data_IF_161136237228
#
_entry.id   IF_161136237228
#
_cell.length_a   1.000
_cell.length_b   1.000
_cell.length_c   1.000
_cell.angle_alpha   90.00
_cell.angle_beta   90.00
_cell.angle_gamma   90.00
#
_symmetry.space_group_name_H-M   'P 1'
#
loop_
_entity.id
_entity.type
_entity.pdbx_description
1 polymer ?
#
# COMPACT_ATOMS: atom_id res chain seq x y z
N UNK A 1 -15.82 8.74 -7.34
CA UNK A 1 -15.41 7.73 -7.00
C UNK A 1 -14.04 6.39 -7.53
N UNK A 2 -12.78 6.80 -7.15
CA UNK A 2 -11.55 6.16 -8.05
C UNK A 2 -11.84 5.00 -8.29
N UNK A 3 -12.11 4.38 -9.50
CA UNK A 3 -11.63 3.00 -9.39
C UNK A 3 -10.11 2.51 -10.00
N UNK A 4 -9.68 1.47 -9.36
CA UNK A 4 -8.52 0.96 -9.75
C UNK A 4 -8.49 0.70 -10.98
N UNK A 5 -7.39 1.54 -11.81
CA UNK A 5 -7.09 0.32 -13.21
C UNK A 5 -5.93 0.09 -13.17
N UNK A 6 -6.09 -1.29 -13.80
CA UNK A 6 -4.99 -1.94 -14.45
C UNK A 6 -4.09 -1.08 -14.98
N UNK A 7 -2.96 -1.48 -15.03
CA UNK A 7 -1.41 -1.22 -15.88
C UNK A 7 -1.44 -1.44 -17.14
N UNK A 8 -1.47 -0.51 -17.60
CA UNK A 8 -2.01 -0.87 -19.56
C UNK A 8 -0.26 -0.54 -19.80
N UNK A 9 0.42 -1.83 -19.93
CA UNK A 9 1.21 -1.92 -20.97
C UNK A 9 0.98 -1.09 -22.23
N UNK A 10 1.42 -0.05 -22.43
CA UNK A 10 1.22 0.23 -23.99
C UNK A 10 2.15 -0.54 -24.93
N UNK A 11 1.10 -1.27 -25.73
CA UNK A 11 1.38 -2.39 -27.25
C UNK A 11 1.84 -2.10 -28.16
N UNK A 12 2.26 -0.53 -28.17
CA UNK A 12 3.51 0.20 -29.42
C UNK A 12 4.49 0.70 -28.92
N UNK A 13 5.35 -0.17 -28.97
CA UNK A 13 7.11 0.54 -29.67
C UNK A 13 8.26 -0.81 -28.91
N UNK A 14 8.35 -1.11 -30.53
CA UNK A 14 9.67 -1.84 -31.16
C UNK A 14 9.94 -3.43 -30.48
N UNK A 15 10.14 -3.83 -32.05
CA UNK A 15 11.12 -4.88 -31.77
C UNK A 15 12.50 -4.65 -31.41
N UNK A 16 12.49 -4.68 -30.12
CA UNK A 16 14.32 -5.27 -29.88
C UNK A 16 14.80 -6.62 -30.01
N UNK A 17 15.56 -6.80 -31.05
CA UNK A 17 16.64 -7.53 -31.35
C UNK A 17 17.16 -7.78 -30.14
N UNK A 18 17.53 -9.08 -29.92
CA UNK A 18 18.20 -9.18 -28.52
C UNK A 18 19.90 -9.36 -29.09
N UNK A 19 20.32 -8.14 -29.06
CA UNK A 19 21.66 -8.30 -28.42
C UNK A 19 21.81 -7.69 -27.15
N UNK A 20 23.31 -8.23 -26.69
CA UNK A 20 23.40 -8.19 -25.20
C UNK A 20 23.86 -6.43 -24.92
N UNK A 21 22.92 -6.11 -24.11
CA UNK A 21 23.92 -4.84 -23.27
C UNK A 21 22.97 -4.81 -21.76
N UNK A 22 23.76 -5.16 -20.50
CA UNK A 22 22.90 -4.25 -18.94
C UNK A 22 21.21 -4.82 -18.97
N UNK A 23 21.06 -6.42 -18.45
CA UNK A 23 20.16 -6.35 -17.62
C UNK A 23 21.06 -5.65 -15.91
N UNK A 24 20.19 -4.26 -15.68
CA UNK A 24 19.98 -3.65 -14.83
C UNK A 24 18.52 -4.52 -13.65
N UNK A 25 19.25 -5.38 -13.20
CA UNK A 25 17.67 -6.44 -11.90
C UNK A 25 17.44 -5.46 -11.43
N UNK A 26 16.20 -4.44 -11.70
CA UNK A 26 15.18 -4.04 -11.15
C UNK A 26 14.52 -4.56 -9.96
N UNK A 27 14.96 -4.92 -8.94
CA UNK A 27 14.47 -5.45 -7.60
C UNK A 27 13.11 -5.01 -7.29
N UNK A 28 12.24 -6.36 -7.41
CA UNK A 28 10.56 -5.93 -7.43
C UNK A 28 10.77 -5.91 -5.62
N UNK A 29 9.81 -4.40 -5.35
CA UNK A 29 9.78 -4.65 -4.07
C UNK A 29 7.92 -3.72 -4.43
N UNK A 30 7.31 -4.46 -3.48
CA UNK A 30 6.07 -4.29 -3.79
C UNK A 30 5.60 -3.49 -3.00
N UNK A 31 6.24 -3.08 -2.11
CA UNK A 31 5.57 -1.69 -0.94
C UNK A 31 5.90 -0.70 -1.97
N UNK A 32 7.22 -0.20 -2.71
CA UNK A 32 7.35 1.01 -3.21
C UNK A 32 6.50 0.80 -5.01
N UNK A 33 5.84 -0.08 -5.33
CA UNK A 33 5.06 0.00 -6.33
C UNK A 33 3.49 -0.11 -5.92
N UNK A 34 3.27 -0.03 -4.33
CA UNK A 34 1.87 0.67 -4.19
C UNK A 34 2.31 2.41 -3.69
N UNK A 35 3.30 2.60 -3.58
CA UNK A 35 4.06 3.65 -2.88
C UNK A 35 3.30 4.65 -4.14
N UNK A 36 4.31 4.14 -5.19
CA UNK A 36 4.46 4.87 -6.57
C UNK A 36 2.85 4.89 -7.57
N UNK A 37 1.98 3.70 -7.32
CA UNK A 37 0.65 4.08 -7.58
C UNK A 37 -0.05 4.89 -7.08
N UNK A 38 -0.12 4.66 -5.44
CA UNK A 38 -1.07 5.74 -4.98
C UNK A 38 -0.30 7.35 -5.24
N UNK A 39 0.82 7.66 -5.32
CA UNK A 39 1.44 8.56 -5.79
C UNK A 39 0.70 9.45 -7.20
N UNK A 40 0.70 8.17 -8.26
CA UNK A 40 0.66 8.79 -9.85
C UNK A 40 -0.93 8.59 -10.16
N UNK A 41 -1.42 7.71 -9.57
CA UNK A 41 -2.87 7.36 -9.92
C UNK A 41 -3.98 7.59 -8.70
N UNK A 42 -3.98 7.21 -7.60
CA UNK A 42 -4.75 7.21 -6.82
C UNK A 42 -4.71 8.70 -5.97
N UNK A 43 -4.09 9.24 -5.65
CA UNK A 43 -4.22 10.71 -4.81
C UNK A 43 -4.23 11.52 -6.12
N UNK A 44 -3.82 11.91 -6.99
CA UNK A 44 -4.35 12.97 -7.75
C UNK A 44 -5.52 12.56 -8.52
N UNK A 45 -6.48 11.99 -8.79
CA UNK A 45 -7.45 11.83 -9.19
C UNK A 45 -8.72 11.16 -8.21
N UNK A 46 -8.55 11.29 -7.26
CA UNK A 46 -9.31 11.18 -5.36
C UNK A 46 -9.75 13.17 -5.54
N UNK A 47 -11.08 12.81 -5.24
CA UNK A 47 -11.51 14.33 -4.60
C UNK A 47 -10.79 14.95 -3.30
N UNK A 48 -10.96 16.39 -3.27
CA UNK A 48 -9.83 16.88 -2.15
C UNK A 48 -10.73 16.89 -1.04
N UNK A 49 -9.46 16.34 0.04
CA UNK A 49 -9.87 16.32 1.31
C UNK A 49 -10.78 14.57 1.59
N UNK A 50 -10.35 13.66 0.75
CA UNK A 50 -11.03 12.24 1.14
C UNK A 50 -10.25 12.05 2.19
N UNK A 51 -11.41 11.11 2.84
CA UNK A 51 -10.68 9.66 3.52
C UNK A 51 -10.42 8.52 2.70
N UNK A 52 -8.89 7.92 3.13
CA UNK A 52 -8.64 6.99 2.25
C UNK A 52 -8.41 6.03 3.91
N UNK A 53 -9.32 4.60 3.56
CA UNK A 53 -9.62 3.53 4.09
C UNK A 53 -8.87 2.52 3.26
N UNK A 54 -7.70 1.98 4.33
CA UNK A 54 -6.84 1.37 4.40
C UNK A 54 -7.49 -0.41 5.28
N UNK A 55 -6.94 -1.51 4.66
CA UNK A 55 -6.80 -2.73 5.60
C UNK A 55 -5.90 -2.74 6.13
N UNK A 56 -6.11 -3.31 7.15
CA UNK A 56 -5.08 -3.56 8.26
C UNK A 56 -3.96 -4.68 7.91
N UNK A 57 -3.45 -4.80 7.01
CA UNK A 57 -2.55 -5.97 6.38
C UNK A 57 -1.04 -5.27 6.55
N UNK A 58 -0.13 -5.91 6.77
CA UNK A 58 1.48 -5.45 7.18
C UNK A 58 2.08 -4.77 5.84
N UNK A 59 1.60 -5.67 5.02
CA UNK A 59 1.88 -5.52 3.68
C UNK A 59 1.83 -4.84 2.71
N UNK A 60 0.69 -3.67 3.15
CA UNK A 60 0.42 -2.20 2.55
C UNK A 60 0.90 -1.14 3.05
N UNK A 61 1.81 -1.04 4.20
CA UNK A 61 2.34 -0.42 4.83
C UNK A 61 3.78 -0.36 4.78
N UNK A 62 4.50 0.76 4.43
CA UNK A 62 5.31 0.67 4.58
C UNK A 62 6.02 1.82 5.75
N UNK A 63 6.41 1.53 6.86
CA UNK A 63 7.08 2.62 7.73
C UNK A 63 7.99 3.61 7.38
N UNK A 64 8.18 4.28 7.60
CA UNK A 64 8.89 5.84 7.07
C UNK A 64 10.09 5.80 7.72
N UNK A 65 9.83 5.46 9.51
CA UNK A 65 10.62 5.56 10.97
C UNK A 65 10.43 4.48 11.21
N UNK A 66 11.22 3.62 10.87
CA UNK A 66 11.14 2.16 12.27
C UNK A 66 11.79 2.16 13.15
N UNK A 67 10.83 1.79 14.21
CA UNK A 67 10.97 2.33 15.23
C UNK A 67 11.86 0.94 15.91
N UNK A 68 13.34 1.40 16.61
CA UNK A 68 14.51 0.61 16.90
C UNK A 68 13.66 -0.92 17.91
N UNK A 69 14.07 -2.36 17.40
CA UNK A 69 13.97 -2.99 18.38
C UNK A 69 15.47 -4.12 19.04
N UNK A 70 15.81 -5.06 19.15
CA UNK A 70 16.16 -5.79 20.04
C UNK A 70 17.25 -6.11 18.82
N UNK A 71 17.36 -5.46 17.83
CA UNK A 71 17.93 -6.10 16.35
C UNK A 71 18.87 -4.69 16.05
N UNK A 72 18.15 -4.27 16.35
CA UNK A 72 18.91 -2.25 15.86
C UNK A 72 20.32 -2.32 16.56
N UNK A 73 21.18 -1.64 15.83
CA UNK A 73 22.68 -1.36 16.53
C UNK A 73 22.44 -0.74 17.80
N UNK A 74 23.18 -0.35 18.25
CA UNK A 74 23.21 0.63 19.36
C UNK A 74 23.36 2.04 19.11
N UNK A 75 24.24 2.27 18.34
CA UNK A 75 24.30 3.77 17.09
C UNK A 75 23.03 4.12 16.37
N UNK A 76 22.31 3.24 15.85
CA UNK A 76 20.76 3.46 15.39
C UNK A 76 20.30 4.05 16.35
N UNK A 77 19.95 3.16 17.62
CA UNK A 77 19.09 3.44 18.41
C UNK A 77 18.63 5.03 19.28
N UNK A 78 20.86 5.01 19.30
CA UNK A 78 20.74 7.10 19.36
C UNK A 78 20.51 7.80 18.99
N UNK A 79 20.64 7.46 17.60
CA UNK A 79 20.83 8.05 16.38
C UNK A 79 18.54 8.14 16.13
N UNK A 80 17.91 7.68 16.44
CA UNK A 80 16.70 7.32 16.46
C UNK A 80 15.97 8.26 17.69
N UNK A 81 16.92 8.20 18.98
CA UNK A 81 16.65 8.85 20.05
C UNK A 81 16.61 10.52 19.52
N UNK A 82 17.99 11.12 19.29
CA UNK A 82 18.11 12.15 18.78
C UNK A 82 17.08 13.22 17.62
N UNK A 83 17.19 12.24 16.59
CA UNK A 83 16.37 12.49 16.07
C UNK A 83 14.68 12.69 16.28
N UNK A 84 14.22 12.27 17.00
CA UNK A 84 13.00 12.45 17.99
C UNK A 84 13.21 13.23 19.17
N UNK A 85 13.88 14.28 19.05
CA UNK A 85 14.61 14.80 20.43
C UNK A 85 14.19 14.25 21.77
N UNK A 86 14.58 13.52 21.92
CA UNK A 86 14.54 12.58 23.37
C UNK A 86 15.49 12.88 24.13
N UNK A 87 15.18 12.94 25.34
CA UNK A 87 16.59 13.10 26.30
C UNK A 87 17.43 12.04 26.40
N UNK A 88 18.86 11.91 26.08
CA UNK A 88 19.92 10.96 26.19
C UNK A 88 20.60 11.07 28.27
N UNK A 89 20.34 10.37 28.14
CA UNK A 89 20.84 10.12 29.33
C UNK A 89 23.07 10.30 29.18
N UNK A 90 23.18 11.38 29.85
CA UNK A 90 24.90 11.48 29.59
C UNK A 90 25.78 10.38 29.82
N UNK A 91 25.79 9.22 30.26
CA UNK A 91 25.85 7.94 30.07
C UNK A 91 25.29 6.92 29.97
N UNK A 92 25.78 6.56 28.42
CA UNK A 92 24.97 5.82 27.02
C UNK A 92 24.55 4.53 28.01
N UNK A 93 23.47 4.13 28.76
CA UNK A 93 23.03 2.83 29.27
C UNK A 93 22.95 1.58 28.25
N UNK A 94 23.09 0.41 28.88
CA UNK A 94 22.88 -0.75 28.29
C UNK A 94 21.54 -0.21 27.02
N UNK A 95 21.81 -1.27 26.18
CA UNK A 95 20.84 -1.43 24.98
C UNK A 95 19.34 -1.75 25.32
N UNK A 96 19.03 -2.86 26.27
CA UNK A 96 17.72 -2.83 26.90
C UNK A 96 17.37 -1.82 27.58
N UNK A 97 17.91 -0.89 28.46
CA UNK A 97 17.32 0.50 28.51
C UNK A 97 16.65 1.32 27.84
N UNK A 98 17.71 1.52 26.88
CA UNK A 98 17.54 2.54 25.58
C UNK A 98 16.08 1.93 25.30
N UNK A 99 15.90 0.78 24.88
CA UNK A 99 14.58 0.07 24.19
C UNK A 99 13.38 0.38 25.13
N UNK A 100 13.39 0.19 26.16
CA UNK A 100 12.76 0.70 27.55
C UNK A 100 12.45 2.21 27.39
N UNK A 101 13.12 3.35 27.41
CA UNK A 101 12.77 4.41 27.87
C UNK A 101 11.88 4.76 26.15
N UNK A 102 12.55 4.48 24.92
CA UNK A 102 12.04 4.46 23.59
C UNK A 102 10.48 4.11 23.47
N UNK A 103 10.34 2.87 24.51
CA UNK A 103 8.63 2.03 24.63
C UNK A 103 8.03 2.59 25.47
N UNK A 104 8.32 3.67 26.01
CA UNK A 104 7.88 4.69 27.85
C UNK A 104 7.13 5.68 26.74
N UNK A 105 7.46 5.85 25.35
CA UNK A 105 7.31 7.28 24.97
C UNK A 105 5.99 6.96 23.86
N UNK A 106 5.53 5.42 23.91
CA UNK A 106 4.70 4.84 22.82
C UNK A 106 4.58 5.44 21.63
N UNK A 107 5.81 5.80 20.81
CA UNK A 107 5.71 5.80 19.38
C UNK A 107 4.95 4.96 18.57
N UNK A 108 4.18 5.97 17.63
CA UNK A 108 3.42 5.03 16.68
C UNK A 108 4.06 5.08 14.89
N UNK A 109 3.90 4.23 14.43
CA UNK A 109 4.45 3.83 13.27
C UNK A 109 3.79 4.67 12.35
N UNK A 110 4.81 5.46 11.85
CA UNK A 110 4.65 6.73 11.06
C UNK A 110 4.66 5.99 9.09
N UNK A 111 3.64 5.80 8.52
CA UNK A 111 3.78 5.43 6.81
C UNK A 111 3.79 6.18 6.21
N UNK A 112 4.33 5.72 4.85
CA UNK A 112 4.96 6.34 4.07
C UNK A 112 3.55 7.00 3.52
N UNK A 113 2.55 6.14 2.94
CA UNK A 113 0.93 6.50 2.45
C UNK A 113 0.36 7.29 3.08
N UNK A 114 0.86 7.37 4.44
CA UNK A 114 0.00 8.73 5.22
C UNK A 114 0.69 9.72 5.19
N UNK A 115 1.74 10.24 4.98
CA UNK A 115 2.69 10.47 4.85
C UNK A 115 2.49 11.87 3.35
N UNK A 116 2.48 10.73 2.21
CA UNK A 116 2.04 11.19 1.06
C UNK A 116 0.34 11.85 0.81
N UNK A 117 -0.68 10.89 1.50
CA UNK A 117 -1.82 11.35 1.72
C UNK A 117 -1.79 12.55 2.16
N UNK A 118 -1.42 12.98 3.11
CA UNK A 118 -1.19 14.34 3.88
C UNK A 118 -0.60 14.96 2.74
N UNK A 119 0.33 15.20 2.27
CA UNK A 119 0.57 16.51 1.33
C UNK A 119 -0.17 16.39 0.36
N UNK A 120 -1.03 15.55 -0.13
CA UNK A 120 -1.94 15.81 -0.95
C UNK A 120 -3.10 16.39 -0.29
N UNK A 121 -3.57 16.73 1.04
CA UNK A 121 -4.45 17.10 1.46
C UNK A 121 -5.50 15.92 1.92
N UNK A 122 -5.51 14.68 2.01
CA UNK A 122 -6.28 13.74 1.94
C UNK A 122 -5.68 12.92 3.53
N UNK A 123 -6.64 12.32 3.75
CA UNK A 123 -6.48 11.45 5.47
C UNK A 123 -6.65 10.14 5.11
N UNK A 124 -5.39 9.41 6.23
CA UNK A 124 -5.67 8.00 5.83
C UNK A 124 -6.41 7.53 7.09
N UNK A 125 -7.35 6.37 7.39
CA UNK A 125 -7.65 5.68 8.31
C UNK A 125 -7.51 3.93 7.86
N UNK A 126 -7.06 3.36 9.23
CA UNK A 126 -7.46 1.92 9.10
C UNK A 126 -8.00 1.00 9.89
N UNK A 127 -8.33 0.19 8.85
CA UNK A 127 -9.45 -0.61 9.61
C UNK A 127 -9.03 -1.45 10.74
N UNK A 128 -10.17 -1.91 11.78
CA UNK A 128 -9.25 -2.56 13.01
C UNK A 128 -8.66 -4.24 12.34
N UNK A 129 -8.11 -4.39 13.11
CA UNK A 129 -7.33 -6.25 12.99
C UNK A 129 -8.54 -6.96 12.49
N UNK A 130 -8.61 -7.85 11.42
CA UNK A 130 -9.58 -9.34 11.47
C UNK A 130 -11.21 -8.52 11.28
N UNK A 131 -11.18 -7.37 11.09
CA UNK A 131 -13.02 -6.88 10.90
C UNK A 131 -12.42 -6.91 9.18
N UNK A 132 -12.45 -7.48 8.29
CA UNK A 132 -12.73 -7.52 6.57
C UNK A 132 -13.97 -6.78 6.26
N UNK A 133 -14.81 -7.18 7.11
CA UNK A 133 -16.29 -7.26 6.91
C UNK A 133 -16.21 -5.74 6.60
N UNK A 134 -15.91 -4.76 7.28
CA UNK A 134 -16.17 -3.31 7.05
C UNK A 134 -14.90 -2.44 5.72
N UNK A 135 -14.33 -3.58 4.91
CA UNK A 135 -13.87 -3.15 3.69
C UNK A 135 -14.50 -3.05 2.43
N UNK A 136 -15.11 -1.77 1.93
CA UNK A 136 -16.03 -1.88 0.92
C UNK A 136 -15.33 -2.74 -0.46
N UNK A 137 -14.30 -2.75 -0.80
CA UNK A 137 -13.57 -3.76 -1.79
C UNK A 137 -14.32 -5.50 -1.72
N UNK A 138 -14.35 -5.86 -0.08
CA UNK A 138 -14.78 -7.15 0.16
C UNK A 138 -16.64 -7.37 -0.12
N UNK A 139 -17.26 -5.93 0.05
CA UNK A 139 -18.66 -6.46 0.22
C UNK A 139 -18.90 -6.15 -1.19
N UNK A 140 -18.14 -5.49 -2.38
CA UNK A 140 -18.60 -5.49 -3.56
C UNK A 140 -17.87 -6.62 -4.25
N UNK A 141 -16.70 -7.05 -3.69
CA UNK A 141 -16.84 -8.54 -4.04
C UNK A 141 -17.81 -9.90 -3.58
N UNK A 142 -18.23 -9.71 -2.23
CA UNK A 142 -18.92 -10.36 -1.84
C UNK A 142 -20.78 -10.31 -1.77
N UNK A 143 -20.57 -9.32 -3.22
CA UNK A 143 -21.80 -9.14 -3.65
C UNK A 143 -22.28 -10.03 -4.58
N UNK A 144 -23.61 -10.95 -4.44
CA UNK A 144 -23.56 -11.84 -5.72
C UNK A 144 -23.91 -11.59 -7.04
N UNK A 145 -23.80 -10.32 -7.32
CA UNK A 145 -23.75 -9.47 -8.52
C UNK A 145 -22.32 -9.70 -9.18
N UNK A 146 -21.68 -9.85 -8.87
CA UNK A 146 -20.24 -9.42 -9.20
C UNK A 146 -19.37 -10.98 -9.59
N UNK A 147 -19.57 -11.88 -8.10
CA UNK A 147 -19.31 -12.90 -8.18
C UNK A 147 -19.70 -14.37 -8.85
N UNK A 148 -21.00 -13.73 -8.83
CA UNK A 148 -21.60 -15.52 -9.69
C UNK A 148 -21.74 -14.87 -11.19
N UNK A 149 -21.28 -13.47 -11.42
CA UNK A 149 -21.36 -13.26 -12.77
C UNK A 149 -20.36 -13.31 -13.14
N UNK A 150 -18.94 -13.12 -12.62
CA UNK A 150 -17.80 -13.38 -13.10
C UNK A 150 -17.71 -14.88 -13.22
N UNK A 151 -18.03 -16.04 -11.94
CA UNK A 151 -17.75 -17.25 -12.07
C UNK A 151 -18.43 -17.68 -13.40
N UNK A 152 -19.38 -17.10 -14.06
CA UNK A 152 -20.41 -18.15 -15.44
C UNK A 152 -19.24 -17.46 -16.31
N UNK A 153 -18.78 -16.60 -16.10
CA UNK A 153 -17.61 -15.47 -17.52
C UNK A 153 -16.52 -16.06 -17.82
N UNK A 154 -15.76 -16.40 -16.14
CA UNK A 154 -14.57 -16.50 -16.25
C UNK A 154 -14.28 -18.11 -16.28
N UNK A 155 -13.40 -18.81 -17.61
CA UNK A 155 -13.25 -19.81 -17.65
C UNK A 155 -11.86 -19.89 -17.36
N UNK A 156 -10.88 -19.38 -17.37
CA UNK A 156 -9.23 -19.40 -17.10
C UNK A 156 -9.14 -19.69 -15.80
N UNK A 157 -8.24 -20.85 -14.97
CA UNK A 157 -7.55 -20.33 -13.48
C UNK A 157 -6.93 -19.76 -13.47
N UNK A 158 -6.13 -19.00 -14.83
CA UNK A 158 -5.41 -18.14 -14.45
C UNK A 158 -5.34 -16.11 -14.99
N UNK A 159 -4.99 -15.44 -14.46
CA UNK A 159 -4.94 -14.20 -14.18
C UNK A 159 -4.68 -14.23 -15.70
N UNK A 160 -5.27 -13.65 -16.99
CA UNK A 160 -5.06 -13.00 -18.34
C UNK A 160 -5.56 -11.98 -18.84
N UNK A 161 -5.67 -11.47 -20.37
CA UNK A 161 -6.57 -10.70 -20.67
C UNK A 161 -7.82 -10.71 -20.59
N UNK A 162 -8.13 -11.55 -20.78
CA UNK A 162 -9.76 -12.27 -21.05
C UNK A 162 -10.42 -12.13 -19.72
N UNK A 163 -9.83 -12.32 -18.16
CA UNK A 163 -10.32 -12.17 -17.56
C UNK A 163 -10.28 -10.75 -16.20
N UNK A 164 -9.63 -10.10 -16.87
CA UNK A 164 -9.65 -8.03 -16.85
C UNK A 164 -10.44 -7.69 -17.56
N UNK A 165 -10.70 -8.30 -19.22
CA UNK A 165 -11.86 -7.95 -19.72
C UNK A 165 -12.97 -8.37 -19.43
N UNK A 166 -13.57 -9.74 -18.89
CA UNK A 166 -14.77 -9.81 -18.06
C UNK A 166 -15.13 -9.34 -16.70
N UNK A 167 -14.17 -8.96 -16.10
CA UNK A 167 -14.22 -7.98 -14.65
C UNK A 167 -14.94 -6.64 -15.33
N UNK A 168 -14.56 -6.17 -16.50
CA UNK A 168 -14.56 -4.63 -16.87
C UNK A 168 -16.19 -4.82 -17.40
N UNK A 169 -16.13 -5.76 -18.20
CA UNK A 169 -17.38 -5.77 -18.73
C UNK A 169 -18.67 -5.80 -17.70
N UNK A 170 -18.28 -7.26 -16.41
CA UNK A 170 -19.64 -6.73 -15.24
C UNK A 170 -19.63 -5.58 -14.41
N UNK A 171 -18.26 -5.26 -14.10
CA UNK A 171 -18.12 -3.59 -13.58
C UNK A 171 -19.37 -2.70 -14.16
N UNK A 172 -18.97 -2.55 -15.25
CA UNK A 172 -19.63 -1.54 -16.52
C UNK A 172 -21.17 -1.99 -16.57
N UNK A 173 -21.88 -3.01 -16.75
CA UNK A 173 -23.04 -3.26 -16.68
C UNK A 173 -23.68 -3.41 -15.09
N UNK A 174 -22.90 -3.37 -13.92
CA UNK A 174 -23.63 -2.53 -12.84
C UNK A 174 -23.61 -1.10 -12.84
N UNK A 175 -22.60 -0.29 -13.32
CA UNK A 175 -22.68 0.94 -13.04
C UNK A 175 -23.98 1.78 -14.09
N UNK A 176 -23.97 0.72 -15.18
CA UNK A 176 -25.72 1.14 -16.05
C UNK A 176 -26.67 0.32 -15.58
N UNK A 177 -26.85 -0.09 -14.40
CA UNK A 177 -27.67 -0.60 -13.58
C UNK A 177 -28.67 0.64 -12.66
N UNK A 178 -28.97 2.12 -12.49
CA UNK A 178 -29.69 2.63 -12.13
C UNK A 178 -30.34 1.82 -10.92
N UNK A 179 -29.94 2.22 -9.90
CA UNK A 179 -30.60 1.90 -8.72
C UNK A 179 -31.74 2.54 -8.42
#
# INVERSE_FOLDING_TARGET
MAFWRPFETDENNVDLDITSENVETVEYDELKNIDLHSQKQLLPNIPPKSVIVMDNAPYHSRILNKIPNITTKKEDILKFMRNKNMNIPEKIPIKRKLLELIKEQNFKNEYVIDHLASIHGHTVTRLPPYYCVFNPIEMVWAAPAIKDRLRKYNQSPTLSASVVDNVRKITDALDNTEL
#
